data_IF_072690745504
#
_entry.id   IF_072690745504
#
_cell.length_a   1.000
_cell.length_b   1.000
_cell.length_c   1.000
_cell.angle_alpha   90.00
_cell.angle_beta   90.00
_cell.angle_gamma   90.00
#
_symmetry.space_group_name_H-M   'P 1'
#
loop_
_entity.id
_entity.type
_entity.pdbx_description
1 polymer ?
#
# COMPACT_ATOMS: atom_id res chain seq x y z
N UNK A 1 -5.95 3.74 -3.60
CA UNK A 1 -6.60 3.79 -4.94
C UNK A 1 -6.30 4.64 -5.87
N UNK A 2 -6.45 6.18 -5.07
CA UNK A 2 -5.57 7.34 -5.65
C UNK A 2 -4.22 7.66 -5.73
N UNK A 3 -3.57 7.03 -4.78
CA UNK A 3 -1.97 7.08 -4.81
C UNK A 3 -1.54 8.08 -3.99
N UNK A 4 -2.37 8.27 -3.01
CA UNK A 4 -2.13 9.64 -1.84
C UNK A 4 -1.68 8.68 -0.84
N UNK A 5 -0.68 9.18 0.43
CA UNK A 5 -0.08 8.41 1.16
C UNK A 5 -0.15 9.73 2.50
N UNK A 6 -0.07 9.86 3.28
CA UNK A 6 0.15 10.74 4.69
C UNK A 6 1.10 10.50 5.48
N UNK A 7 2.57 11.00 5.26
CA UNK A 7 3.74 10.91 5.56
C UNK A 7 3.87 11.32 7.34
N UNK A 8 3.29 12.47 7.14
CA UNK A 8 3.68 13.27 8.69
C UNK A 8 2.34 12.36 9.65
N UNK A 9 2.64 12.67 10.66
CA UNK A 9 1.39 11.79 11.80
C UNK A 9 0.67 12.72 12.29
N UNK A 10 -1.22 12.77 11.52
CA UNK A 10 -1.29 13.53 11.96
C UNK A 10 -1.91 13.99 13.63
N UNK A 11 -1.96 15.54 14.25
CA UNK A 11 -2.37 15.46 15.27
C UNK A 11 -3.97 16.55 15.97
N UNK A 12 -4.87 15.89 16.21
CA UNK A 12 -6.02 16.44 16.63
C UNK A 12 -6.02 16.92 17.80
N UNK A 13 -5.11 16.84 19.05
CA UNK A 13 -5.19 17.09 20.17
C UNK A 13 -5.55 15.74 20.85
N UNK A 14 -6.46 15.70 22.00
CA UNK A 14 -6.73 14.62 22.69
C UNK A 14 -8.17 13.58 21.84
N UNK A 15 -8.22 14.03 20.57
CA UNK A 15 -9.05 13.11 19.64
C UNK A 15 -8.32 12.03 18.87
N UNK A 16 -8.39 10.73 19.50
CA UNK A 16 -7.83 9.50 19.01
C UNK A 16 -8.00 9.36 17.22
N UNK A 17 -6.52 9.60 16.89
CA UNK A 17 -6.28 9.15 15.35
C UNK A 17 -6.61 7.45 14.97
N UNK A 18 -7.70 7.26 13.78
CA UNK A 18 -7.67 6.17 13.64
C UNK A 18 -7.25 5.89 11.96
N UNK A 19 -6.75 5.01 11.93
CA UNK A 19 -5.38 5.04 10.54
C UNK A 19 -5.64 3.86 9.90
N UNK A 20 -6.45 3.45 8.59
CA UNK A 20 -6.18 2.48 7.63
C UNK A 20 -4.65 2.54 6.99
N UNK A 21 -3.82 1.68 7.19
CA UNK A 21 -2.37 1.28 6.98
C UNK A 21 -2.23 0.46 6.48
N UNK A 22 -3.36 0.07 5.38
CA UNK A 22 -3.62 -1.31 4.54
C UNK A 22 -2.67 -1.20 3.76
N UNK A 23 -2.72 -0.03 2.95
CA UNK A 23 -1.49 0.19 1.78
C UNK A 23 -0.32 0.02 1.63
N UNK A 24 -0.15 0.86 3.06
CA UNK A 24 1.33 0.97 3.71
C UNK A 24 2.36 0.42 4.74
N UNK A 25 1.46 0.17 5.37
CA UNK A 25 2.17 -0.91 6.43
C UNK A 25 3.32 -1.39 6.69
N UNK A 26 4.73 -1.88 7.06
CA UNK A 26 5.77 -2.29 6.85
C UNK A 26 6.03 -2.08 5.92
N UNK A 27 5.91 -0.62 5.21
CA UNK A 27 6.63 -0.07 3.95
C UNK A 27 7.68 1.05 4.68
N UNK A 28 7.61 1.10 5.76
CA UNK A 28 8.17 2.59 6.65
C UNK A 28 8.17 2.39 8.10
N UNK A 29 9.27 2.85 9.01
CA UNK A 29 8.87 3.16 10.53
C UNK A 29 7.69 3.84 10.33
N UNK A 30 7.09 3.73 11.73
CA UNK A 30 5.75 4.37 12.48
C UNK A 30 5.43 4.14 13.64
N UNK A 31 6.02 5.68 14.09
CA UNK A 31 5.23 5.58 15.56
C UNK A 31 3.60 5.44 15.92
N UNK A 32 3.27 4.51 16.67
CA UNK A 32 2.40 3.66 16.78
C UNK A 32 1.87 4.16 18.01
N UNK A 33 2.46 4.95 19.08
CA UNK A 33 2.55 5.59 20.07
C UNK A 33 1.27 7.28 19.77
N UNK A 34 1.20 7.34 18.39
CA UNK A 34 0.02 8.76 17.61
C UNK A 34 -0.71 8.26 17.32
N UNK A 35 -1.62 7.23 17.57
CA UNK A 35 -2.46 6.60 17.08
C UNK A 35 -3.48 6.17 18.18
N UNK A 36 -4.53 6.14 18.17
CA UNK A 36 -5.38 5.55 18.88
C UNK A 36 -5.51 4.27 18.20
N UNK A 37 -6.04 3.85 16.96
CA UNK A 37 -6.19 2.84 16.11
C UNK A 37 -5.60 2.55 15.20
N UNK A 38 -4.42 1.35 14.88
CA UNK A 38 -4.33 1.61 13.38
C UNK A 38 -4.62 0.26 13.08
N UNK A 39 -4.82 -0.18 11.88
CA UNK A 39 -5.38 -1.52 11.12
C UNK A 39 -5.03 -1.78 9.48
N UNK A 40 -4.71 -2.50 9.23
CA UNK A 40 -4.33 -3.04 8.14
C UNK A 40 -4.71 -4.12 7.19
N UNK A 41 -5.85 -4.26 6.38
CA UNK A 41 -5.82 -5.70 5.81
C UNK A 41 -4.81 -6.30 4.95
N UNK A 42 -3.79 -7.77 5.14
CA UNK A 42 -2.69 -8.36 4.91
C UNK A 42 -2.52 -8.76 3.62
N UNK A 43 -3.70 -8.35 2.52
CA UNK A 43 -3.07 -8.58 1.37
C UNK A 43 -2.24 -7.91 0.38
N UNK A 44 -1.74 -6.69 0.41
CA UNK A 44 -0.89 -5.95 0.12
C UNK A 44 0.81 -6.18 1.05
N UNK A 45 1.26 -5.50 1.47
CA UNK A 45 2.51 -6.20 1.99
C UNK A 45 2.63 -6.94 3.14
N UNK A 46 1.70 -7.60 3.84
CA UNK A 46 1.43 -8.72 4.95
C UNK A 46 1.16 -9.68 4.30
N UNK A 47 0.50 -10.26 3.74
CA UNK A 47 0.71 -11.72 2.64
C UNK A 47 -0.60 -11.76 2.31
N UNK A 48 -1.42 -13.06 2.45
CA UNK A 48 -2.32 -13.83 1.34
C UNK A 48 -3.76 -12.53 2.18
N UNK A 49 -4.71 -12.76 1.79
CA UNK A 49 -6.49 -11.69 2.24
C UNK A 49 -6.74 -12.79 3.13
N UNK A 50 -7.69 -12.18 3.95
CA UNK A 50 -8.83 -12.94 4.79
C UNK A 50 -8.05 -12.27 6.62
N UNK A 51 -6.38 -11.75 6.52
CA UNK A 51 -6.54 -11.73 8.00
C UNK A 51 -6.65 -10.22 7.67
N UNK A 52 -6.54 -9.29 9.35
CA UNK A 52 -6.46 -8.08 9.76
C UNK A 52 -5.56 -7.85 10.57
N UNK A 53 -4.42 -6.96 10.37
CA UNK A 53 -3.80 -6.55 11.56
C UNK A 53 -4.23 -5.44 12.11
N UNK A 54 -4.47 -5.17 14.01
CA UNK A 54 -4.89 -4.04 14.55
C UNK A 54 -3.74 -4.05 15.63
N UNK A 55 -3.77 -2.61 15.46
CA UNK A 55 -2.62 -2.20 16.61
C UNK A 55 -4.14 -1.31 17.62
N UNK A 56 -4.58 -1.02 18.58
CA UNK A 56 -5.04 -0.74 19.35
C UNK A 56 -4.47 -0.09 20.86
N UNK A 57 -4.99 1.25 20.83
CA UNK A 57 -4.52 1.79 22.03
C UNK A 57 -5.43 1.34 23.51
N UNK A 58 -4.70 0.82 24.27
CA UNK A 58 -5.76 0.10 25.52
C UNK A 58 -6.19 0.63 26.14
N UNK A 59 -6.43 1.92 26.17
CA UNK A 59 -7.39 3.11 27.01
C UNK A 59 -8.74 2.85 26.08
N UNK A 60 -8.62 2.37 24.64
CA UNK A 60 -9.78 2.87 23.32
C UNK A 60 -10.84 1.05 24.15
N UNK A 61 -9.93 -0.18 24.21
CA UNK A 61 -10.41 -1.05 24.68
C UNK A 61 -11.45 -0.91 25.54
N UNK A 62 -11.26 -0.26 26.79
CA UNK A 62 -12.62 0.23 27.77
C UNK A 62 -13.48 0.96 27.10
N UNK A 63 -13.87 1.53 26.02
CA UNK A 63 -14.48 2.66 25.89
C UNK A 63 -15.43 1.97 24.94
N UNK A 64 -16.46 1.04 25.81
CA UNK A 64 -17.43 0.70 24.89
C UNK A 64 -18.91 1.31 25.37
N UNK A 65 -19.51 2.03 24.49
CA UNK A 65 -20.76 3.06 24.74
C UNK A 65 -22.09 2.42 24.76
N UNK A 66 -21.92 1.07 24.42
CA UNK A 66 -22.91 -0.36 23.88
C UNK A 66 -22.81 -1.25 24.52
N UNK A 67 -23.41 -2.74 24.73
CA UNK A 67 -22.83 -3.86 24.05
C UNK A 67 -22.97 -3.60 22.52
N UNK A 68 -21.67 -4.56 22.42
CA UNK A 68 -21.96 -5.36 20.82
C UNK A 68 -21.66 -6.77 20.85
N UNK A 69 -21.93 -7.36 19.64
CA UNK A 69 -22.04 -8.65 19.34
C UNK A 69 -20.60 -9.48 19.50
N UNK A 70 -20.37 -10.61 20.02
CA UNK A 70 -18.71 -10.60 20.10
C UNK A 70 -17.70 -10.66 19.14
N UNK A 71 -18.10 -10.69 18.08
CA UNK A 71 -17.14 -10.43 16.60
C UNK A 71 -16.49 -9.04 16.55
N UNK A 72 -17.56 -8.28 16.97
CA UNK A 72 -17.65 -6.64 17.02
C UNK A 72 -16.48 -5.81 18.60
N UNK A 73 -16.33 -6.94 18.87
CA UNK A 73 -15.55 -6.08 20.36
C UNK A 73 -14.31 -6.37 20.96
N UNK A 74 -13.57 -5.74 20.21
CA UNK A 74 -12.27 -5.88 20.21
C UNK A 74 -11.57 -6.30 21.62
N UNK A 75 -12.04 -5.52 22.99
CA UNK A 75 -12.02 -6.20 24.25
C UNK A 75 -11.85 -7.43 24.33
N UNK A 76 -12.79 -8.02 23.74
CA UNK A 76 -13.04 -9.67 24.03
C UNK A 76 -11.41 -10.18 22.51
N UNK A 77 -11.96 -10.01 21.88
CA UNK A 77 -10.14 -10.39 21.05
C UNK A 77 -9.09 -10.09 21.50
N UNK A 78 -8.66 -9.19 22.27
CA UNK A 78 -8.08 -8.70 22.90
C UNK A 78 -7.37 -10.18 24.10
N UNK A 79 -8.39 -9.92 24.75
CA UNK A 79 -8.54 -11.29 26.28
C UNK A 79 -8.14 -12.30 25.61
N UNK A 80 -8.47 -12.37 24.36
CA UNK A 80 -8.34 -13.99 23.93
C UNK A 80 -7.30 -14.61 23.19
N UNK A 81 -6.42 -13.08 23.38
CA UNK A 81 -4.72 -12.94 22.26
C UNK A 81 -5.28 -13.20 20.73
N UNK A 82 -6.42 -12.49 20.36
CA UNK A 82 -7.05 -12.58 18.96
C UNK A 82 -7.48 -13.71 18.22
N UNK A 83 -7.77 -15.01 19.26
CA UNK A 83 -8.01 -15.79 18.82
C UNK A 83 -9.39 -16.26 20.01
N UNK A 84 -10.43 -15.49 19.28
CA UNK A 84 -11.84 -15.42 20.20
C UNK A 84 -12.67 -16.45 18.71
N UNK A 85 -11.99 -16.68 17.69
CA UNK A 85 -12.70 -17.99 16.60
C UNK A 85 -11.36 -18.37 15.96
N UNK A 86 -11.28 -19.68 15.52
CA UNK A 86 -10.28 -20.21 14.65
C UNK A 86 -9.84 -18.80 13.64
N UNK A 87 -8.73 -18.80 13.63
CA UNK A 87 -7.73 -18.14 12.47
C UNK A 87 -7.68 -18.36 11.42
N UNK A 88 -7.80 -17.72 9.90
CA UNK A 88 -7.50 -18.11 8.59
C UNK A 88 -5.88 -18.62 8.89
N UNK A 89 -5.40 -20.01 8.88
CA UNK A 89 -4.49 -20.31 9.84
C UNK A 89 -2.83 -20.34 8.45
N UNK A 90 -3.49 -20.31 7.40
CA UNK A 90 -2.66 -20.42 6.04
C UNK A 90 -2.24 -18.98 5.87
N UNK A 91 -3.13 -18.01 5.83
CA UNK A 91 -2.90 -16.69 5.88
C UNK A 91 -1.97 -16.11 7.39
N UNK A 92 -2.19 -16.34 8.40
CA UNK A 92 -1.39 -16.56 9.55
C UNK A 92 -0.01 -16.75 9.39
N UNK A 93 0.17 -17.89 9.52
CA UNK A 93 1.36 -18.80 8.78
C UNK A 93 2.32 -17.77 7.48
N UNK A 94 1.28 -17.32 6.72
CA UNK A 94 2.29 -16.55 5.63
C UNK A 94 2.83 -15.45 5.82
N UNK A 95 1.70 -14.54 6.55
CA UNK A 95 2.35 -13.61 7.15
C UNK A 95 3.89 -13.57 8.45
N UNK A 96 3.36 -14.25 8.96
CA UNK A 96 4.79 -14.77 10.05
C UNK A 96 5.76 -14.60 9.01
N UNK A 97 5.65 -15.57 8.06
CA UNK A 97 7.10 -15.52 7.03
C UNK A 97 7.40 -14.55 6.81
N UNK A 98 6.51 -13.43 6.01
CA UNK A 98 6.49 -12.23 5.69
C UNK A 98 7.93 -11.24 6.43
N UNK A 99 6.77 -11.21 7.76
CA UNK A 99 7.69 -10.26 8.82
C UNK A 99 8.96 -10.72 9.06
N UNK A 100 9.26 -12.26 9.19
CA UNK A 100 10.42 -12.48 9.62
C UNK A 100 11.32 -12.31 8.05
N UNK A 101 10.66 -12.18 6.65
CA UNK A 101 11.53 -11.94 5.34
C UNK A 101 11.82 -10.81 6.01
N UNK A 102 11.12 -9.57 6.28
CA UNK A 102 11.02 -8.17 6.54
C UNK A 102 12.17 -8.32 7.37
N UNK A 103 12.33 -8.70 8.57
CA UNK A 103 13.50 -8.73 9.41
C UNK A 103 14.71 -9.00 8.82
N UNK A 104 15.00 -10.17 7.91
CA UNK A 104 16.16 -10.56 7.35
C UNK A 104 16.94 -9.64 6.32
N UNK A 105 15.59 -8.83 5.55
CA UNK A 105 16.13 -7.89 4.56
C UNK A 105 16.47 -6.31 5.07
N UNK A 106 16.82 -5.90 6.76
CA UNK A 106 17.21 -5.49 7.50
C UNK A 106 16.16 -3.97 7.76
N UNK A 107 15.14 -4.67 7.88
CA UNK A 107 13.39 -3.99 8.89
C UNK A 107 13.02 -2.72 7.94
N UNK A 108 12.67 -1.99 8.73
CA UNK A 108 11.56 -1.14 8.07
C UNK A 108 11.92 0.03 7.64
N UNK A 109 13.13 -0.06 8.26
CA UNK A 109 14.68 1.00 7.52
C UNK A 109 15.05 0.84 6.32
N UNK A 110 15.15 -0.63 5.93
CA UNK A 110 15.53 -0.72 4.62
C UNK A 110 14.80 -0.92 3.87
N UNK A 111 13.66 -1.18 3.98
CA UNK A 111 11.77 -1.20 3.48
C UNK A 111 11.45 0.36 3.19
N UNK A 112 11.79 1.15 4.01
CA UNK A 112 11.34 2.79 3.53
C UNK A 112 12.37 3.42 2.40
N UNK A 113 13.84 2.72 2.50
CA UNK A 113 14.84 3.58 1.10
C UNK A 113 14.79 2.48 0.16
N UNK A 114 14.28 1.27 0.02
CA UNK A 114 13.74 0.88 -1.09
C UNK A 114 12.42 0.90 -1.71
N UNK A 115 11.44 1.24 -1.35
CA UNK A 115 10.87 1.47 -1.53
C UNK A 115 10.12 2.94 -2.02
N UNK A 116 11.10 4.06 -1.44
CA UNK A 116 11.88 5.42 -1.72
C UNK A 116 12.22 5.04 -2.79
N UNK A 117 13.47 4.73 -3.36
CA UNK A 117 14.16 3.99 -4.69
C UNK A 117 13.12 4.22 -5.57
N UNK A 118 12.64 3.26 -5.12
CA UNK A 118 11.65 2.83 -6.46
C UNK A 118 10.56 3.89 -6.91
N UNK A 119 9.82 4.24 -5.68
CA UNK A 119 8.72 5.55 -6.39
C UNK A 119 9.48 6.36 -6.80
N UNK A 120 10.63 7.19 -6.70
CA UNK A 120 10.82 8.34 -7.03
C UNK A 120 11.70 8.16 -8.20
N UNK A 121 11.97 6.98 -8.54
CA UNK A 121 12.40 6.91 -9.52
C UNK A 121 11.52 6.61 -10.51
N UNK A 122 10.03 5.96 -10.25
CA UNK A 122 9.02 6.04 -11.30
C UNK A 122 8.72 7.59 -10.98
N UNK A 123 8.27 7.96 -10.24
CA UNK A 123 7.78 9.70 -10.31
C UNK A 123 8.68 10.77 -11.41
N UNK A 124 9.80 10.78 -11.01
CA UNK A 124 10.83 11.29 -12.03
C UNK A 124 10.43 11.13 -13.48
N UNK A 125 10.39 9.79 -13.68
CA UNK A 125 10.39 9.52 -15.14
C UNK A 125 8.73 9.81 -15.61
N UNK A 126 7.27 9.88 -14.70
CA UNK A 126 6.63 10.39 -14.81
C UNK A 126 6.91 11.67 -15.13
N UNK A 127 6.96 12.62 -14.30
CA UNK A 127 7.41 13.98 -14.13
C UNK A 127 7.98 14.70 -15.59
N UNK A 128 8.88 13.72 -15.55
CA UNK A 128 10.05 14.68 -16.85
C UNK A 128 9.67 13.93 -18.43
N UNK A 129 8.46 13.06 -18.56
CA UNK A 129 8.09 12.31 -19.73
C UNK A 129 7.74 13.45 -20.68
N UNK A 130 7.23 14.67 -19.96
CA UNK A 130 5.91 15.20 -20.99
C UNK A 130 4.61 14.83 -21.53
N UNK A 131 4.72 13.52 -21.57
CA UNK A 131 3.81 12.52 -22.16
C UNK A 131 2.71 11.74 -20.93
N UNK A 132 3.48 11.08 -20.00
CA UNK A 132 2.90 10.93 -18.40
C UNK A 132 2.19 11.58 -17.84
N UNK A 133 1.40 11.26 -16.61
CA UNK A 133 0.95 12.66 -15.94
C UNK A 133 1.10 11.82 -14.94
N UNK A 134 0.99 12.54 -13.57
CA UNK A 134 -0.56 12.29 -12.39
C UNK A 134 -0.42 13.07 -11.44
N UNK A 135 -1.95 13.10 -10.83
CA UNK A 135 -2.42 13.88 -10.60
C UNK A 135 -2.26 14.51 -8.83
N UNK A 136 -1.73 13.89 -8.35
CA UNK A 136 -1.35 13.85 -7.01
C UNK A 136 -0.65 14.51 -6.34
N UNK A 137 -0.58 15.80 -5.63
CA UNK A 137 0.33 16.49 -5.03
C UNK A 137 1.41 15.95 -4.26
N UNK A 138 2.93 15.88 -5.29
CA UNK A 138 3.92 15.26 -4.62
C UNK A 138 4.49 15.06 -3.28
N UNK A 139 3.68 16.44 -2.58
CA UNK A 139 3.92 16.04 -0.92
C UNK A 139 3.19 14.66 -0.12
N UNK A 140 1.84 14.59 -1.20
CA UNK A 140 1.06 13.05 -0.91
C UNK A 140 1.24 12.04 -1.53
N UNK A 141 2.31 11.84 -2.54
CA UNK A 141 2.47 10.50 -3.44
C UNK A 141 3.00 9.55 -2.21
N UNK A 142 2.22 8.24 -2.95
CA UNK A 142 2.59 7.40 -2.10
C UNK A 142 3.33 6.44 -2.86
N UNK A 143 4.20 5.81 -2.10
CA UNK A 143 5.53 4.95 -2.19
C UNK A 143 4.72 3.52 -2.93
N UNK A 144 3.58 3.15 -2.65
CA UNK A 144 3.36 1.96 -2.62
C UNK A 144 2.33 2.05 -4.21
N UNK A 145 1.40 2.90 -4.13
CA UNK A 145 0.35 2.84 -5.77
C UNK A 145 0.82 3.94 -6.22
N UNK A 146 1.45 3.92 -7.55
CA UNK A 146 1.90 5.04 -8.18
C UNK A 146 0.74 5.31 -9.60
N UNK A 147 -0.36 5.87 -9.47
CA UNK A 147 -1.21 5.83 -10.37
C UNK A 147 -0.53 7.44 -11.47
N UNK A 148 -1.25 6.36 -13.05
CA UNK A 148 -0.73 7.58 -14.02
C UNK A 148 -1.35 7.90 -14.95
N UNK A 149 -1.39 8.57 -15.85
CA UNK A 149 -1.97 8.57 -17.03
C UNK A 149 -1.72 8.97 -18.43
N UNK A 150 -2.33 8.91 -19.50
CA UNK A 150 -1.73 8.97 -20.58
C UNK A 150 -2.46 10.16 -21.41
N UNK A 151 -1.91 11.06 -21.85
CA UNK A 151 -2.29 12.51 -22.95
C UNK A 151 -4.04 12.00 -23.25
N UNK A 152 -4.62 10.34 -23.38
CA UNK A 152 -6.11 10.16 -24.37
C UNK A 152 -6.00 8.76 -23.50
N UNK A 153 -7.02 8.61 -22.77
CA UNK A 153 -7.63 7.55 -22.44
C UNK A 153 -7.82 6.53 -23.13
N UNK A 154 -8.23 6.99 -24.36
CA UNK A 154 -8.69 5.63 -25.49
C UNK A 154 -7.56 4.76 -25.60
N UNK A 155 -6.36 5.05 -25.36
CA UNK A 155 -4.84 4.48 -25.25
C UNK A 155 -5.07 3.32 -24.06
N UNK A 156 -5.71 3.34 -23.35
CA UNK A 156 -5.56 3.29 -21.76
C UNK A 156 -5.48 1.57 -22.44
N UNK A 157 -6.61 0.97 -22.76
CA UNK A 157 -6.75 -0.75 -23.18
C UNK A 157 -5.72 -1.06 -23.76
N UNK A 158 -4.87 -0.12 -24.67
CA UNK A 158 -3.72 -0.64 -25.58
C UNK A 158 -2.62 -0.25 -25.30
N UNK A 159 -2.44 0.50 -24.33
CA UNK A 159 -1.13 0.39 -23.41
C UNK A 159 -0.80 -0.98 -22.46
N UNK A 160 -2.28 -1.07 -21.70
CA UNK A 160 -2.50 -2.33 -20.66
C UNK A 160 -1.97 -3.60 -21.74
N UNK A 161 -2.50 -3.82 -22.89
CA UNK A 161 -2.40 -4.88 -23.27
C UNK A 161 -1.00 -5.22 -23.84
N UNK A 162 -0.35 -4.26 -24.17
CA UNK A 162 1.29 -3.79 -24.64
C UNK A 162 2.05 -3.59 -23.63
N UNK A 163 1.91 -3.98 -22.10
CA UNK A 163 2.61 -3.47 -21.45
C UNK A 163 2.27 -5.59 -20.82
N UNK A 164 1.23 -6.41 -21.02
CA UNK A 164 1.07 -7.72 -20.72
C UNK A 164 1.76 -8.58 -21.74
N UNK A 165 2.06 -8.00 -22.97
CA UNK A 165 2.92 -8.77 -24.05
C UNK A 165 4.15 -8.66 -23.49
N UNK A 166 4.69 -7.51 -22.72
CA UNK A 166 5.94 -7.76 -22.35
C UNK A 166 6.05 -8.42 -20.77
N UNK A 167 5.19 -8.67 -20.12
CA UNK A 167 5.27 -9.65 -19.40
C UNK A 167 4.92 -8.43 -18.44
N UNK A 168 4.63 -7.44 -18.09
CA UNK A 168 4.11 -6.30 -17.32
C UNK A 168 2.54 -6.25 -16.75
N UNK A 169 2.12 -7.00 -15.82
CA UNK A 169 0.89 -7.31 -15.08
C UNK A 169 0.43 -6.72 -14.49
N UNK A 170 -0.80 -6.21 -14.09
CA UNK A 170 -1.72 -5.94 -13.28
C UNK A 170 -1.45 -4.03 -13.31
N UNK A 171 -1.10 -3.77 -14.34
CA UNK A 171 -0.73 -2.28 -14.40
C UNK A 171 -2.33 -1.27 -14.96
N UNK A 172 -3.76 -1.97 -15.37
CA UNK A 172 -5.02 -1.17 -15.39
C UNK A 172 -5.15 -0.72 -14.13
N UNK A 173 -5.19 0.71 -13.72
CA UNK A 173 -6.13 1.77 -13.31
C UNK A 173 -7.20 1.08 -12.16
N UNK A 174 -7.47 1.31 -11.03
CA UNK A 174 -8.85 1.22 -10.27
C UNK A 174 -10.25 2.19 -11.21
N UNK A 175 -11.17 1.31 -11.39
CA UNK A 175 -12.37 1.69 -12.15
C UNK A 175 -12.85 3.13 -11.82
N UNK A 176 -12.77 3.24 -10.57
CA UNK A 176 -12.98 4.60 -9.92
C UNK A 176 -12.56 6.12 -10.66
N UNK A 177 -10.86 5.10 -10.78
CA UNK A 177 -9.60 6.50 -11.04
C UNK A 177 -9.30 6.37 -12.32
N UNK A 178 -9.54 5.58 -13.33
CA UNK A 178 -8.90 5.28 -14.86
C UNK A 178 -7.26 5.55 -14.80
N UNK A 179 -7.03 5.23 -15.62
CA UNK A 179 -5.79 5.44 -16.04
C UNK A 179 -5.24 4.04 -15.58
N UNK A 180 -3.87 4.12 -15.58
CA UNK A 180 -2.85 3.17 -14.92
C UNK A 180 -2.53 3.35 -13.38
N UNK A 181 -2.10 2.11 -12.84
CA UNK A 181 -1.48 1.71 -11.35
C UNK A 181 -0.59 1.04 -10.96
N UNK A 182 1.04 1.56 -11.15
CA UNK A 182 2.17 0.58 -10.77
C UNK A 182 1.70 0.07 -8.98
N UNK A 183 1.63 -0.93 -8.49
CA UNK A 183 1.69 -0.83 -7.44
C UNK A 183 2.76 -1.99 -6.71
N UNK A 184 4.19 -0.96 -6.25
CA UNK A 184 5.15 -1.07 -6.35
C UNK A 184 5.82 -1.60 -4.53
N UNK A 185 4.77 -2.65 -3.78
CA UNK A 185 4.41 -3.35 -2.71
C UNK A 185 6.08 -3.98 -2.64
N UNK A 186 6.37 -3.59 -1.41
CA UNK A 186 8.01 -4.20 -0.72
C UNK A 186 8.23 -5.47 -1.57
N UNK A 187 7.47 -6.20 -2.03
CA UNK A 187 8.71 -7.35 -2.47
C UNK A 187 8.82 -7.31 -3.84
N UNK A 188 8.09 -5.80 -4.85
CA UNK A 188 8.38 -5.79 -6.11
C UNK A 188 9.93 -4.96 -6.05
N UNK A 189 10.69 -5.76 -6.84
CA UNK A 189 11.93 -5.70 -7.44
C UNK A 189 12.52 -3.55 -7.83
N UNK A 190 13.86 -3.62 -7.58
CA UNK A 190 13.74 -2.44 -8.56
C UNK A 190 13.78 -2.38 -9.68
N UNK A 191 14.37 -3.64 -9.85
CA UNK A 191 14.85 -4.61 -11.28
C UNK A 191 13.15 -4.31 -12.36
N UNK A 192 12.13 -4.74 -11.40
CA UNK A 192 10.55 -4.45 -12.33
C UNK A 192 10.33 -2.99 -12.28
N UNK A 193 10.76 -2.02 -11.61
CA UNK A 193 10.19 -0.27 -11.82
C UNK A 193 11.10 -0.28 -13.09
N UNK A 194 11.97 -0.74 -13.36
CA UNK A 194 13.16 -0.30 -14.81
C UNK A 194 13.06 -1.04 -16.07
N UNK A 195 11.82 -1.96 -15.87
CA UNK A 195 11.55 -2.38 -17.27
C UNK A 195 9.94 -1.69 -16.99
N UNK A 196 9.05 -1.99 -16.67
CA UNK A 196 8.34 -0.85 -16.55
C UNK A 196 8.63 0.81 -17.21
N UNK A 197 9.27 1.28 -16.87
CA UNK A 197 10.47 2.86 -16.96
C UNK A 197 10.46 2.14 -18.51
N UNK A 198 11.39 1.40 -18.57
CA UNK A 198 12.11 0.82 -20.22
C UNK A 198 10.38 0.94 -21.22
N UNK A 199 9.42 -0.05 -20.49
CA UNK A 199 8.10 0.24 -21.17
C UNK A 199 7.66 1.35 -21.95
N UNK A 200 7.47 1.95 -20.77
CA UNK A 200 6.99 3.20 -21.24
C UNK A 200 7.54 4.33 -21.97
N UNK A 201 8.80 4.16 -21.79
CA UNK A 201 9.74 4.69 -22.98
C UNK A 201 9.31 4.62 -24.25
N UNK A 202 9.67 3.53 -24.64
CA UNK A 202 9.12 2.85 -26.04
C UNK A 202 7.75 3.27 -26.32
N UNK A 203 6.99 3.19 -25.39
CA UNK A 203 5.47 3.12 -25.78
C UNK A 203 5.05 5.08 -25.92
N UNK A 204 5.75 5.76 -25.32
CA UNK A 204 5.49 7.14 -25.43
C UNK A 204 6.12 7.27 -27.14
N UNK A 205 7.27 7.03 -27.22
CA UNK A 205 8.36 7.41 -28.68
C UNK A 205 7.01 6.70 -29.85
N UNK A 206 5.83 6.17 -30.08
CA UNK A 206 5.64 5.01 -30.90
C UNK A 206 4.13 5.95 -30.98
N UNK A 207 3.72 6.41 -29.97
CA UNK A 207 2.24 7.35 -29.94
C UNK A 207 2.57 8.39 -29.11
N UNK A 208 3.33 9.15 -29.41
CA UNK A 208 3.44 10.53 -28.74
C UNK A 208 4.13 11.54 -29.88
#
# INVERSE_FOLDING_TARGET
IHGVEIFEDPSFGEVPVVADVSSNILSRPIDVSKYGVLYAGAQKNIGPSGLVLMVIREDLLARQPRKLPAILDYAKHAAQGAMLNTPPTFAWYMAGLVFQWVKREGGLAEMARRNAAKADKLYAYIDGSGWYSNKVDPRYRSRMNVPFFLPDAALDGAFVKAAEAEGLFALKGHRDVGGMRASLYNAVSEASVDALIAFMRHYAARHG
#
